data_IF_406760474106
#
_entry.id   IF_406760474106
#
_cell.length_a   1.000
_cell.length_b   1.000
_cell.length_c   1.000
_cell.angle_alpha   90.00
_cell.angle_beta   90.00
_cell.angle_gamma   90.00
#
_symmetry.space_group_name_H-M   'P 1'
#
loop_
_entity.id
_entity.type
_entity.pdbx_description
1 polymer ?
#
# COMPACT_ATOMS: atom_id res chain seq x y z
N UNK A 1 13.10 -7.53 -3.11
CA UNK A 1 12.96 -6.27 -1.94
C UNK A 1 14.43 -5.80 -1.74
N UNK A 2 15.56 -6.49 -1.50
CA UNK A 2 16.88 -5.90 -1.15
C UNK A 2 17.53 -5.02 -2.24
N UNK A 3 17.39 -5.47 -3.84
CA UNK A 3 17.83 -4.96 -4.97
C UNK A 3 17.23 -3.41 -5.07
N UNK A 4 16.11 -3.31 -4.54
CA UNK A 4 14.94 -1.49 -4.60
C UNK A 4 15.22 -0.83 -3.44
N UNK A 5 16.01 -1.79 -2.09
CA UNK A 5 16.57 -0.86 -1.19
C UNK A 5 18.26 -0.10 -1.46
N UNK A 6 18.57 -1.46 -2.31
CA UNK A 6 20.04 -0.71 -2.91
C UNK A 6 20.06 0.42 -3.83
N UNK A 7 18.90 0.51 -4.93
CA UNK A 7 18.81 1.13 -5.81
C UNK A 7 18.46 2.76 -4.88
N UNK A 8 17.30 2.41 -3.71
CA UNK A 8 16.79 3.51 -2.93
C UNK A 8 18.27 4.09 -2.55
N UNK A 9 19.19 3.43 -1.39
CA UNK A 9 20.64 4.31 -0.77
C UNK A 9 21.56 4.54 -1.81
N UNK A 10 21.84 3.72 -2.89
CA UNK A 10 22.46 4.52 -4.18
C UNK A 10 22.03 5.81 -5.02
N UNK A 11 20.21 6.06 -4.81
CA UNK A 11 19.78 7.39 -4.92
C UNK A 11 19.95 8.18 -3.58
N UNK A 12 19.99 8.00 -2.32
CA UNK A 12 19.86 8.87 -1.35
C UNK A 12 21.49 9.07 -1.45
N UNK A 13 22.36 8.74 -1.43
CA UNK A 13 23.81 8.99 -1.88
C UNK A 13 24.37 10.02 -2.95
N UNK A 14 23.51 9.48 -3.93
CA UNK A 14 23.59 10.51 -5.13
C UNK A 14 23.46 12.19 -5.00
N UNK A 15 21.72 12.01 -4.36
CA UNK A 15 20.99 13.26 -3.32
C UNK A 15 22.14 13.79 -2.63
N UNK A 16 22.37 13.35 -1.63
CA UNK A 16 23.12 13.68 -0.62
C UNK A 16 24.69 14.65 -1.24
N UNK A 17 25.11 13.96 -1.83
CA UNK A 17 26.65 14.47 -2.44
C UNK A 17 26.67 15.24 -3.49
N UNK A 18 25.25 15.90 -4.16
CA UNK A 18 24.76 16.84 -5.20
C UNK A 18 24.92 17.80 -4.97
N UNK A 19 25.40 19.26 -5.09
CA UNK A 19 25.01 20.58 -5.00
C UNK A 19 24.06 21.22 -5.32
N UNK A 20 23.57 20.53 -6.21
CA UNK A 20 21.87 20.79 -6.37
C UNK A 20 21.34 20.92 -4.57
N UNK A 21 21.37 19.94 -4.14
CA UNK A 21 20.98 20.22 -2.50
C UNK A 21 20.95 21.49 -1.66
N UNK A 22 21.65 22.14 -2.19
CA UNK A 22 22.13 23.38 -1.21
C UNK A 22 21.90 24.86 -2.19
N UNK A 23 21.40 24.01 -3.42
CA UNK A 23 21.44 25.17 -4.72
C UNK A 23 21.09 26.94 -4.20
N UNK A 24 19.74 25.99 -3.33
CA UNK A 24 19.29 27.19 -3.67
C UNK A 24 17.48 27.02 -4.42
N UNK A 25 16.70 27.78 -5.08
CA UNK A 25 15.27 28.00 -5.58
C UNK A 25 14.75 26.40 -5.72
N UNK A 26 14.02 26.36 -7.28
CA UNK A 26 13.50 25.42 -8.28
C UNK A 26 14.34 24.15 -7.84
N UNK A 27 15.78 23.47 -8.00
CA UNK A 27 16.51 22.66 -8.36
C UNK A 27 16.88 22.13 -6.74
N UNK A 28 17.00 22.86 -5.86
CA UNK A 28 16.80 22.26 -4.44
C UNK A 28 15.71 21.69 -3.85
N UNK A 29 14.67 22.02 -4.03
CA UNK A 29 13.33 22.03 -3.72
C UNK A 29 12.75 20.00 -4.48
N UNK A 30 13.45 20.29 -5.75
CA UNK A 30 13.05 19.05 -6.52
C UNK A 30 13.80 18.02 -6.07
N UNK A 31 15.45 18.32 -5.77
CA UNK A 31 16.13 17.20 -4.51
C UNK A 31 15.79 17.15 -3.16
N UNK A 32 15.58 17.77 -2.82
CA UNK A 32 14.27 17.99 -1.42
C UNK A 32 13.21 16.66 -1.61
N UNK A 33 12.62 16.83 -2.26
CA UNK A 33 11.39 16.10 -2.99
C UNK A 33 11.95 14.62 -3.36
N UNK A 34 12.57 14.53 -4.57
CA UNK A 34 13.17 13.23 -4.66
C UNK A 34 14.22 12.43 -3.31
N UNK A 35 14.31 13.04 -2.43
CA UNK A 35 15.01 12.46 -0.91
C UNK A 35 13.59 12.11 -0.23
N UNK A 36 12.83 13.17 -0.10
CA UNK A 36 11.53 12.70 0.66
C UNK A 36 10.91 11.50 -0.08
N UNK A 37 10.67 11.60 -1.29
CA UNK A 37 10.25 10.22 -2.07
C UNK A 37 10.79 8.71 -2.26
N UNK A 38 12.22 8.89 -1.97
CA UNK A 38 13.26 7.81 -1.89
C UNK A 38 13.29 7.58 0.02
N UNK A 39 12.74 8.09 0.76
CA UNK A 39 13.02 7.64 2.46
C UNK A 39 11.33 7.41 2.43
N UNK A 40 10.72 7.69 1.95
CA UNK A 40 9.34 7.09 2.23
C UNK A 40 8.76 5.75 1.23
N UNK A 41 9.81 5.19 0.39
CA UNK A 41 9.67 3.99 -0.65
C UNK A 41 10.02 3.21 0.07
N UNK A 42 11.67 3.19 0.63
CA UNK A 42 12.24 2.61 0.93
C UNK A 42 12.11 1.98 2.47
N UNK A 43 11.20 3.15 3.40
CA UNK A 43 10.55 2.79 4.51
C UNK A 43 9.38 1.87 4.00
N UNK A 44 8.41 2.17 3.05
CA UNK A 44 7.64 0.77 2.69
C UNK A 44 7.86 -0.30 2.17
N UNK A 45 9.36 -0.69 1.28
CA UNK A 45 10.17 -1.74 1.14
C UNK A 45 10.40 -2.24 2.73
N UNK A 46 11.06 -1.99 3.57
CA UNK A 46 11.34 -2.43 4.82
C UNK A 46 10.35 -2.59 5.98
N UNK A 47 9.16 -1.91 5.55
CA UNK A 47 8.18 -2.02 6.53
C UNK A 47 7.45 -3.31 6.11
N UNK A 48 7.15 -3.97 4.46
CA UNK A 48 6.82 -4.88 4.12
C UNK A 48 7.91 -6.52 4.41
N UNK A 49 8.93 -5.97 4.80
CA UNK A 49 10.04 -6.84 4.48
C UNK A 49 9.91 -7.30 6.01
N UNK A 50 9.69 -6.61 6.92
CA UNK A 50 9.63 -6.56 8.55
C UNK A 50 8.47 -7.32 8.73
N UNK A 51 6.95 -7.30 8.34
CA UNK A 51 5.21 -7.55 7.92
C UNK A 51 5.62 -9.07 7.62
N UNK A 52 7.10 -9.58 6.52
CA UNK A 52 6.70 -10.88 6.75
C UNK A 52 7.95 -11.50 7.07
N UNK A 53 8.74 -10.79 7.60
CA UNK A 53 10.11 -11.99 8.12
C UNK A 53 10.47 -11.31 9.20
N UNK A 54 9.93 -10.20 10.27
CA UNK A 54 10.52 -10.15 11.79
C UNK A 54 11.68 -9.41 11.29
N UNK A 55 12.55 -9.73 12.10
CA UNK A 55 13.69 -9.49 11.79
C UNK A 55 14.86 -9.35 10.76
N UNK A 56 15.16 -8.57 10.27
CA UNK A 56 15.77 -8.72 9.13
C UNK A 56 16.84 -8.00 8.63
N UNK A 57 18.06 -7.93 8.08
CA UNK A 57 19.02 -7.25 7.86
C UNK A 57 18.65 -5.76 7.84
N UNK A 58 19.54 -4.93 8.25
CA UNK A 58 18.74 -3.24 8.08
C UNK A 58 20.28 -2.70 7.19
N UNK A 59 20.29 -2.82 5.94
CA UNK A 59 21.12 -1.73 5.24
C UNK A 59 20.49 -0.45 4.67
N UNK A 60 21.29 0.51 5.56
CA UNK A 60 21.38 2.04 5.01
C UNK A 60 22.62 2.54 3.74
N UNK A 61 23.19 1.71 3.83
CA UNK A 61 24.41 2.24 2.63
C UNK A 61 24.39 0.95 1.40
N UNK A 62 24.95 1.90 0.20
CA UNK A 62 25.14 0.88 -1.03
C UNK A 62 26.17 0.11 -1.06
N UNK A 63 26.06 -1.00 -1.46
CA UNK A 63 27.11 -2.07 -1.56
C UNK A 63 28.30 -1.59 -1.79
N UNK A 64 29.32 -1.90 -0.60
CA UNK A 64 30.97 -1.15 -1.41
C UNK A 64 31.48 -2.54 -2.37
N UNK A 65 32.47 -1.95 -2.65
CA UNK A 65 33.17 -2.89 -4.19
C UNK A 65 33.46 -4.05 -3.12
N UNK A 66 34.03 -4.00 -2.00
CA UNK A 66 35.22 -4.53 -1.42
C UNK A 66 34.28 -5.32 -0.46
N UNK A 67 33.26 -5.54 -0.45
CA UNK A 67 31.75 -5.76 0.22
C UNK A 67 32.00 -6.39 1.48
N UNK A 68 32.60 -5.05 2.06
CA UNK A 68 32.95 -4.61 3.39
C UNK A 68 31.36 -4.85 3.85
N UNK A 69 29.98 -4.55 3.86
CA UNK A 69 29.06 -4.46 4.62
C UNK A 69 27.81 -5.43 3.49
N UNK A 70 28.64 -6.46 2.54
CA UNK A 70 27.40 -7.60 2.17
C UNK A 70 27.02 -8.53 3.48
N UNK A 71 27.92 -8.90 4.60
CA UNK A 71 27.48 -9.37 5.36
C UNK A 71 26.46 -9.21 6.96
N UNK A 72 25.60 -8.40 6.88
CA UNK A 72 24.74 -8.22 7.83
C UNK A 72 23.94 -9.20 8.68
N UNK A 73 24.39 -8.81 9.67
CA UNK A 73 23.31 -9.67 10.87
C UNK A 73 22.08 -8.52 10.30
N UNK A 74 20.99 -10.07 10.95
CA UNK A 74 19.04 -9.45 10.98
C UNK A 74 19.47 -8.54 12.10
N UNK A 75 18.79 -7.52 12.58
CA UNK A 75 18.00 -6.38 13.13
C UNK A 75 16.84 -6.36 13.53
N UNK A 76 17.12 -6.37 15.04
CA UNK A 76 15.75 -6.50 15.34
C UNK A 76 14.60 -5.50 14.87
N UNK A 77 13.37 -6.28 14.82
CA UNK A 77 12.29 -5.60 13.60
C UNK A 77 12.02 -4.03 14.68
N UNK A 78 12.15 -4.03 15.49
CA UNK A 78 11.75 -2.36 16.41
C UNK A 78 12.64 -1.78 16.26
N UNK A 79 14.15 -2.01 16.07
CA UNK A 79 15.15 -0.79 15.53
C UNK A 79 14.51 -0.48 14.47
N UNK A 80 14.34 -1.38 13.27
CA UNK A 80 14.07 -1.65 11.97
C UNK A 80 13.01 -0.37 12.09
N UNK A 81 11.48 -0.55 12.77
CA UNK A 81 10.65 0.42 12.61
C UNK A 81 10.54 1.72 13.39
N UNK A 82 11.39 1.42 13.80
CA UNK A 82 12.13 2.85 15.04
C UNK A 82 12.78 4.16 13.76
N UNK A 83 13.97 3.23 12.90
CA UNK A 83 14.47 3.79 12.14
C UNK A 83 13.78 4.59 10.78
N UNK A 84 12.88 3.53 10.61
CA UNK A 84 11.56 3.87 9.64
C UNK A 84 10.60 5.07 9.76
N UNK A 85 10.58 5.04 11.03
CA UNK A 85 9.75 6.58 11.80
C UNK A 85 10.84 7.68 11.30
N UNK A 86 11.67 7.61 11.82
CA UNK A 86 13.01 8.98 11.75
C UNK A 86 12.74 9.45 9.95
N UNK A 87 13.08 8.43 9.44
CA UNK A 87 12.94 8.41 7.68
C UNK A 87 11.61 9.41 7.62
N UNK A 88 10.73 8.59 8.05
CA UNK A 88 9.29 9.12 6.84
C UNK A 88 8.76 10.68 7.98
N UNK A 89 9.60 10.83 9.14
CA UNK A 89 9.53 12.39 9.85
C UNK A 89 10.08 13.51 8.71
N UNK A 90 11.39 13.08 8.58
CA UNK A 90 12.01 13.94 7.21
C UNK A 90 11.56 13.40 5.87
N UNK A 91 10.98 12.74 5.32
CA UNK A 91 10.01 12.87 4.45
C UNK A 91 9.06 13.87 4.45
N UNK A 92 8.23 14.09 5.78
CA UNK A 92 6.97 14.73 5.57
C UNK A 92 7.46 16.11 5.80
N UNK A 93 8.34 16.53 6.02
CA UNK A 93 9.56 17.65 5.83
C UNK A 93 9.38 18.11 4.47
N UNK A 94 9.87 17.28 3.67
CA UNK A 94 10.73 17.35 2.10
C UNK A 94 9.36 17.03 1.01
N UNK A 95 8.23 16.35 1.64
CA UNK A 95 7.46 16.05 0.38
C UNK A 95 6.33 17.30 0.49
N UNK A 96 5.65 17.30 -0.75
CA UNK A 96 4.16 18.14 -1.12
C UNK A 96 3.35 17.26 -0.99
N UNK A 97 2.27 17.92 -0.42
CA UNK A 97 1.17 17.39 -0.29
C UNK A 97 0.46 16.92 -2.11
N UNK A 98 -0.55 16.02 -2.15
CA UNK A 98 -0.97 15.75 -3.76
C UNK A 98 -1.37 16.91 -4.43
N UNK A 99 -1.01 17.61 -5.67
CA UNK A 99 -1.41 18.73 -6.21
C UNK A 99 -0.97 19.91 -5.57
N UNK A 100 -0.37 19.44 -4.66
CA UNK A 100 0.93 21.03 -4.20
C UNK A 100 0.92 21.74 -5.20
N UNK A 101 1.98 20.81 -6.01
CA UNK A 101 2.90 20.74 -6.85
C UNK A 101 2.51 20.13 -8.52
N UNK A 102 2.21 21.11 -9.32
CA UNK A 102 1.93 20.37 -10.71
C UNK A 102 2.42 19.09 -11.12
N UNK A 103 1.44 18.05 -11.08
CA UNK A 103 1.71 17.04 -11.92
C UNK A 103 2.40 16.09 -10.89
N UNK A 104 2.32 16.84 -9.51
CA UNK A 104 2.23 15.78 -8.58
C UNK A 104 1.28 15.15 -7.58
N UNK A 105 0.70 14.30 -8.15
CA UNK A 105 -0.76 13.32 -7.70
C UNK A 105 0.16 12.19 -6.73
N UNK A 106 -1.14 11.59 -6.08
CA UNK A 106 -1.22 10.40 -5.36
C UNK A 106 -0.82 9.17 -5.89
N UNK A 107 -0.17 9.32 -7.77
CA UNK A 107 0.89 8.02 -8.03
C UNK A 107 2.25 8.35 -7.77
N UNK A 108 2.50 9.74 -6.73
CA UNK A 108 3.59 9.81 -6.13
C UNK A 108 3.82 9.54 -4.73
N UNK A 109 5.08 9.51 -3.70
CA UNK A 109 4.86 9.24 -2.49
C UNK A 109 4.72 10.46 -1.83
N UNK A 110 3.45 11.49 -1.85
CA UNK A 110 3.38 12.44 -1.02
C UNK A 110 3.24 12.52 0.56
N UNK A 111 3.26 13.93 0.97
CA UNK A 111 3.54 14.24 2.35
C UNK A 111 2.57 13.41 3.02
N UNK A 112 0.96 13.51 2.45
CA UNK A 112 0.17 12.59 2.99
C UNK A 112 0.03 10.76 2.91
N UNK A 113 0.76 10.37 1.93
CA UNK A 113 1.42 9.18 1.95
C UNK A 113 2.29 9.15 3.16
N UNK A 114 3.25 9.96 3.10
CA UNK A 114 4.35 9.94 4.07
C UNK A 114 3.82 9.52 5.52
N UNK A 115 2.93 10.62 6.39
CA UNK A 115 2.42 10.67 7.11
C UNK A 115 1.26 9.41 7.88
N UNK A 116 0.47 8.61 6.41
CA UNK A 116 -0.40 7.79 6.66
C UNK A 116 0.38 6.42 6.78
N UNK A 117 1.90 6.28 6.13
CA UNK A 117 2.90 5.19 6.27
C UNK A 117 3.69 5.58 7.97
N UNK A 118 3.98 6.28 8.43
CA UNK A 118 4.44 6.59 9.53
C UNK A 118 3.41 6.08 10.98
N UNK A 119 2.29 6.49 10.55
CA UNK A 119 1.34 6.27 11.44
C UNK A 119 0.84 4.56 11.63
N UNK A 120 1.06 4.03 10.35
CA UNK A 120 0.68 2.44 10.47
C UNK A 120 1.95 1.81 10.53
N UNK A 121 2.87 2.27 10.80
CA UNK A 121 4.75 1.49 11.48
C UNK A 121 4.42 2.01 13.16
N UNK A 122 3.78 2.89 13.57
CA UNK A 122 3.89 3.27 14.35
C UNK A 122 3.04 2.59 15.41
N UNK A 123 1.76 2.36 14.64
CA UNK A 123 0.77 1.51 15.39
C UNK A 123 1.10 -0.07 15.42
N UNK A 124 1.94 -0.72 14.56
CA UNK A 124 2.26 -1.93 14.25
C UNK A 124 3.51 -1.93 15.14
N UNK A 125 4.11 -0.79 15.61
CA UNK A 125 5.49 -0.89 16.15
C UNK A 125 4.67 -1.26 17.50
N UNK A 126 3.55 -0.50 18.20
CA UNK A 126 2.72 -0.80 19.36
C UNK A 126 2.21 -1.98 19.68
N UNK A 127 2.35 -2.93 18.07
CA UNK A 127 1.18 -4.15 18.27
C UNK A 127 1.83 -5.39 19.37
N UNK A 128 1.03 -6.65 19.23
CA UNK A 128 1.65 -7.41 19.28
C UNK A 128 2.10 -8.69 18.29
N UNK A 129 3.60 -8.75 18.29
CA UNK A 129 4.03 -9.54 17.73
C UNK A 129 4.77 -10.77 18.31
N UNK A 130 4.97 -11.74 17.61
CA UNK A 130 5.93 -13.38 18.09
C UNK A 130 7.43 -12.56 17.47
N UNK A 131 7.92 -12.68 18.40
CA UNK A 131 9.34 -13.10 18.59
C UNK A 131 10.38 -14.11 18.93
N UNK A 132 11.68 -13.92 18.01
CA UNK A 132 12.50 -15.28 18.01
C UNK A 132 13.21 -14.98 19.26
N UNK A 133 13.32 -14.13 20.15
CA UNK A 133 13.79 -14.08 21.67
C UNK A 133 13.08 -13.25 22.59
N UNK A 134 12.55 -13.38 23.32
CA UNK A 134 12.09 -12.28 24.49
C UNK A 134 12.86 -11.37 24.81
N UNK A 135 12.09 -10.20 25.23
CA UNK A 135 12.84 -8.69 25.14
C UNK A 135 12.50 -8.42 26.52
N UNK A 136 13.08 -7.71 27.20
CA UNK A 136 12.37 -6.92 29.23
C UNK A 136 12.27 -6.09 28.88
N UNK A 137 11.38 -6.13 29.77
CA UNK A 137 10.47 -4.75 29.63
C UNK A 137 9.20 -4.55 28.86
N UNK A 138 8.81 -5.92 28.23
CA UNK A 138 7.97 -6.15 27.08
C UNK A 138 6.84 -6.18 28.07
N UNK A 139 5.41 -6.26 27.50
CA UNK A 139 4.18 -7.24 28.32
C UNK A 139 4.10 -8.60 27.12
N UNK A 140 4.08 -9.68 27.47
CA UNK A 140 3.86 -11.07 27.05
C UNK A 140 2.40 -11.16 27.26
N UNK A 141 1.75 -11.90 25.86
CA UNK A 141 0.73 -12.16 25.97
C UNK A 141 0.18 -13.56 26.21
N UNK A 142 -0.57 -13.72 27.37
CA UNK A 142 -1.05 -14.85 28.17
C UNK A 142 -1.26 -16.26 27.86
N UNK A 143 -1.29 -16.47 25.77
CA UNK A 143 -1.20 -17.46 25.37
C UNK A 143 0.21 -17.39 24.37
N UNK A 144 1.09 -18.12 24.73
CA UNK A 144 2.41 -17.86 23.89
C UNK A 144 2.72 -18.59 24.05
N UNK A 145 3.98 -19.18 22.74
CA UNK A 145 4.76 -20.55 22.53
C UNK A 145 5.98 -20.12 23.20
N UNK A 146 6.26 -20.11 24.69
CA UNK A 146 7.62 -19.85 24.97
C UNK A 146 8.67 -19.88 24.22
N UNK A 147 9.15 -20.58 23.61
CA UNK A 147 10.23 -20.60 22.61
C UNK A 147 10.04 -19.37 21.97
N UNK A 148 8.77 -18.41 21.15
CA UNK A 148 8.68 -17.65 20.10
C UNK A 148 7.46 -17.10 20.82
N UNK A 149 8.24 -15.75 21.89
CA UNK A 149 6.77 -15.19 22.58
C UNK A 149 6.13 -14.66 21.64
N UNK A 150 4.98 -14.26 22.15
CA UNK A 150 4.21 -12.82 21.30
C UNK A 150 4.28 -11.80 22.43
N UNK A 151 4.87 -10.52 22.17
CA UNK A 151 5.41 -9.26 22.98
C UNK A 151 4.87 -8.56 22.48
N UNK A 152 4.46 -7.40 23.03
CA UNK A 152 4.67 -5.99 22.66
C UNK A 152 5.17 -4.81 23.27
N UNK A 153 5.42 -3.79 23.31
CA UNK A 153 6.14 -2.52 23.96
C UNK A 153 5.19 -2.30 25.66
N UNK A 154 6.12 -2.00 26.81
CA UNK A 154 5.31 -1.80 27.20
C UNK A 154 4.56 -0.43 27.46
N UNK A 155 3.24 -0.15 28.01
CA UNK A 155 2.16 0.79 28.21
C UNK A 155 2.72 2.43 27.81
N UNK A 156 3.89 2.73 28.45
CA UNK A 156 3.94 4.39 27.99
C UNK A 156 4.77 4.11 27.07
N UNK A 157 5.69 3.50 26.43
CA UNK A 157 6.08 3.08 25.41
C UNK A 157 4.84 3.15 24.12
N UNK A 158 3.86 2.31 23.67
CA UNK A 158 2.38 2.16 23.36
C UNK A 158 1.94 3.79 23.54
N UNK A 159 1.80 4.25 24.38
CA UNK A 159 0.99 5.68 24.14
C UNK A 159 1.71 6.13 23.47
N UNK A 160 3.11 6.55 23.62
CA UNK A 160 3.69 7.44 22.48
C UNK A 160 3.49 7.20 21.50
N UNK A 161 3.64 6.14 20.97
CA UNK A 161 3.46 5.63 19.58
C UNK A 161 1.79 5.76 18.94
N UNK A 162 1.05 5.65 19.62
CA UNK A 162 -0.60 5.29 19.51
C UNK A 162 -0.62 7.72 19.94
N UNK A 163 -0.35 8.27 20.47
CA UNK A 163 -0.02 9.80 19.97
C UNK A 163 0.94 9.99 18.85
N UNK A 164 1.74 9.33 18.64
CA UNK A 164 2.82 10.00 17.23
C UNK A 164 1.99 9.56 16.10
N UNK A 165 1.12 8.46 15.75
CA UNK A 165 0.38 7.74 14.70
C UNK A 165 -0.54 9.06 14.55
N UNK A 166 -1.65 9.59 15.65
CA UNK A 166 -2.95 10.32 15.67
C UNK A 166 -2.74 12.12 15.60
N UNK A 167 -0.94 12.11 15.41
CA UNK A 167 -0.65 13.65 15.05
C UNK A 167 -0.49 13.28 13.72
N UNK A 168 -0.36 12.17 13.24
CA UNK A 168 0.13 12.30 11.69
C UNK A 168 -1.36 12.33 10.88
N UNK A 169 -2.28 11.17 11.60
CA UNK A 169 -3.57 11.11 10.61
C UNK A 169 -4.08 12.32 10.96
N UNK A 170 -4.03 13.16 12.23
CA UNK A 170 -4.98 14.23 12.36
C UNK A 170 -3.94 15.51 11.35
N UNK A 171 -2.92 15.38 11.22
CA UNK A 171 -2.49 16.31 10.26
C UNK A 171 -2.65 15.97 8.58
N UNK A 172 -3.57 14.82 7.94
CA UNK A 172 -3.91 14.44 7.00
C UNK A 172 -5.20 15.05 6.96
N UNK A 173 -5.92 14.94 7.88
CA UNK A 173 -8.04 15.14 8.02
C UNK A 173 -7.50 16.73 8.21
N UNK A 174 -6.33 17.33 8.85
CA UNK A 174 -6.98 18.82 9.05
C UNK A 174 -6.23 19.66 7.61
N UNK A 175 -5.32 18.77 6.98
CA UNK A 175 -4.93 19.59 5.80
C UNK A 175 -6.30 19.39 4.53
N UNK A 176 -6.93 18.45 5.01
CA UNK A 176 -8.11 18.43 4.05
C UNK A 176 -8.04 18.05 2.62
N UNK A 177 -6.44 17.90 1.87
CA UNK A 177 -6.29 17.33 0.85
C UNK A 177 -7.06 15.96 0.31
N UNK A 178 -7.02 15.39 1.12
CA UNK A 178 -7.36 13.50 0.85
C UNK A 178 -8.98 13.99 1.97
N UNK A 179 -9.82 13.31 1.32
CA UNK A 179 -11.19 13.09 1.86
C UNK A 179 -11.88 12.09 1.50
N UNK A 180 -13.06 10.90 1.82
CA UNK A 180 -13.39 10.42 2.03
C UNK A 180 -14.72 10.67 0.50
N UNK A 181 -14.35 10.11 -0.46
CA UNK A 181 -15.43 10.06 -1.63
C UNK A 181 -16.78 9.73 -1.11
N UNK A 182 -17.57 10.64 -1.46
CA UNK A 182 -18.90 10.60 -0.71
C UNK A 182 -20.05 8.65 -1.32
N UNK A 183 -19.06 8.68 -2.64
CA UNK A 183 -19.92 7.66 -3.60
C UNK A 183 -18.83 6.55 -3.42
N UNK A 184 -19.00 5.21 -2.89
CA UNK A 184 -17.91 4.45 -2.34
C UNK A 184 -18.00 3.57 -3.82
N UNK A 185 -18.91 3.68 -4.83
CA UNK A 185 -19.15 3.27 -6.25
C UNK A 185 -18.47 4.16 -7.08
N UNK A 186 -18.13 5.25 -7.20
CA UNK A 186 -17.73 6.31 -7.84
C UNK A 186 -16.07 6.19 -7.38
N UNK A 187 -15.70 5.81 -6.49
CA UNK A 187 -14.43 5.33 -5.83
C UNK A 187 -13.86 4.28 -6.86
N UNK A 188 -14.80 3.08 -6.85
CA UNK A 188 -14.14 2.12 -7.45
C UNK A 188 -14.08 2.63 -8.83
N UNK A 189 -15.22 3.27 -9.49
CA UNK A 189 -15.55 3.26 -11.09
C UNK A 189 -14.30 4.36 -11.28
N UNK A 190 -13.99 4.93 -10.84
CA UNK A 190 -12.47 6.00 -11.02
C UNK A 190 -11.28 4.90 -11.16
N UNK A 191 -11.05 4.33 -10.49
CA UNK A 191 -10.36 2.91 -10.73
C UNK A 191 -10.27 2.13 -11.64
N UNK A 192 -11.34 1.32 -11.91
CA UNK A 192 -11.45 0.94 -12.75
C UNK A 192 -11.98 1.77 -14.30
N UNK A 193 -11.52 2.73 -14.77
CA UNK A 193 -11.34 3.82 -15.12
C UNK A 193 -10.31 4.37 -15.37
N UNK A 194 -9.12 3.68 -14.64
CA UNK A 194 -8.04 4.57 -14.72
C UNK A 194 -7.91 5.81 -14.58
N UNK A 195 -8.32 6.52 -13.82
CA UNK A 195 -8.24 7.84 -13.46
C UNK A 195 -8.43 7.87 -12.10
N UNK A 196 -7.67 9.20 -11.63
CA UNK A 196 -7.64 9.14 -10.44
C UNK A 196 -8.86 10.07 -9.91
N UNK A 197 -8.90 9.76 -8.18
CA UNK A 197 -9.76 10.96 -7.87
C UNK A 197 -9.18 11.99 -7.12
N UNK A 198 -9.21 13.28 -7.99
CA UNK A 198 -8.74 14.82 -8.44
C UNK A 198 -9.58 15.39 -7.33
N UNK A 199 -10.77 15.18 -7.13
CA UNK A 199 -11.52 15.79 -5.89
C UNK A 199 -11.51 15.43 -4.71
N UNK A 200 -11.44 14.46 -4.47
CA UNK A 200 -11.55 13.52 -2.83
C UNK A 200 -9.72 13.76 -2.68
N UNK A 201 -9.29 12.38 -3.61
CA UNK A 201 -7.85 11.93 -3.03
C UNK A 201 -8.00 11.21 -2.16
N UNK A 202 -9.59 10.17 -1.89
CA UNK A 202 -9.43 9.34 -1.33
C UNK A 202 -8.19 8.23 -1.00
N UNK A 203 -7.93 7.89 -2.39
CA UNK A 203 -6.44 6.90 -2.14
C UNK A 203 -5.18 8.07 -1.86
N UNK A 204 -4.67 7.94 -1.19
CA UNK A 204 -3.71 8.51 -0.16
C UNK A 204 -2.43 8.13 -1.45
N UNK A 205 -2.18 7.28 -2.06
CA UNK A 205 -0.91 6.56 -2.59
C UNK A 205 -1.84 5.17 -3.70
N UNK A 206 -1.31 5.45 -4.83
CA UNK A 206 -1.61 4.54 -5.99
C UNK A 206 -0.10 4.08 -6.56
N UNK A 207 -0.54 3.01 -7.22
CA UNK A 207 1.09 2.46 -7.53
C UNK A 207 -0.03 2.07 -9.36
N UNK A 208 0.43 2.88 -9.91
CA UNK A 208 -0.16 2.74 -11.26
C UNK A 208 0.13 1.64 -12.14
N UNK A 209 -0.56 0.96 -13.06
CA UNK A 209 0.58 -0.47 -13.81
C UNK A 209 0.08 0.00 -14.87
N UNK A 210 0.76 -0.05 -16.03
CA UNK A 210 0.89 0.05 -17.30
C UNK A 210 -0.06 -0.80 -18.53
N UNK A 211 -0.01 -0.45 -19.54
CA UNK A 211 -0.87 -1.17 -20.45
C UNK A 211 0.15 -2.13 -21.10
N UNK A 212 -0.07 -3.70 -20.55
CA UNK A 212 0.72 -4.45 -20.73
C UNK A 212 1.83 -4.86 -20.24
N UNK A 213 1.94 -4.32 -19.25
CA UNK A 213 2.77 -3.99 -18.43
C UNK A 213 2.54 -4.57 -17.10
N UNK A 214 1.97 -5.42 -16.34
CA UNK A 214 1.35 -6.63 -15.86
C UNK A 214 1.43 -6.45 -14.68
N UNK A 215 1.03 -6.41 -13.37
CA UNK A 215 0.95 -7.46 -12.30
C UNK A 215 -0.29 -8.67 -12.19
N UNK A 216 -0.14 -9.60 -12.02
CA UNK A 216 -1.46 -10.73 -11.75
C UNK A 216 -2.46 -10.33 -11.55
N UNK A 217 -2.59 -8.95 -9.87
CA UNK A 217 -3.46 -8.51 -9.56
C UNK A 217 -4.83 -8.17 -10.19
N UNK A 218 -4.89 -7.58 -10.97
CA UNK A 218 -6.25 -6.99 -11.86
C UNK A 218 -6.55 -8.71 -12.24
N UNK A 219 -6.18 -9.36 -12.86
CA UNK A 219 -6.28 -10.83 -13.35
C UNK A 219 -6.94 -11.67 -12.26
N UNK A 220 -6.00 -11.88 -11.09
CA UNK A 220 -6.80 -12.79 -9.91
C UNK A 220 -7.91 -12.13 -9.19
N UNK A 221 -7.64 -10.79 -8.96
CA UNK A 221 -8.87 -10.60 -7.76
C UNK A 221 -9.98 -9.93 -8.60
N UNK A 222 -10.51 -10.03 -9.85
CA UNK A 222 -11.47 -9.20 -10.38
C UNK A 222 -13.11 -9.93 -10.88
N UNK A 223 -13.78 -9.56 -11.38
CA UNK A 223 -15.23 -10.61 -11.82
C UNK A 223 -14.71 -11.40 -13.01
N UNK A 224 -14.92 -12.82 -13.20
CA UNK A 224 -14.32 -13.38 -14.23
C UNK A 224 -14.86 -12.98 -15.36
N UNK A 225 -14.18 -13.14 -16.55
CA UNK A 225 -14.36 -13.00 -17.81
C UNK A 225 -13.76 -14.11 -18.26
N UNK A 226 -14.89 -14.93 -18.20
CA UNK A 226 -15.21 -16.96 -19.20
C UNK A 226 -15.79 -16.63 -20.88
N UNK A 227 -14.77 -16.51 -21.44
CA UNK A 227 -14.98 -16.61 -23.04
C UNK A 227 -14.40 -15.69 -23.51
N UNK A 228 -14.00 -15.53 -25.27
CA UNK A 228 -13.90 -14.01 -25.96
C UNK A 228 -15.28 -13.10 -25.93
N UNK A 229 -15.30 -12.33 -25.48
CA UNK A 229 -16.49 -11.37 -25.89
C UNK A 229 -15.89 -9.93 -26.69
N UNK A 230 -16.93 -9.44 -27.39
CA UNK A 230 -16.45 -8.13 -28.39
C UNK A 230 -16.46 -7.06 -27.64
N UNK A 231 -17.24 -7.18 -26.49
CA UNK A 231 -17.35 -5.81 -25.70
C UNK A 231 -16.53 -5.63 -24.28
N UNK A 232 -16.22 -6.90 -23.44
CA UNK A 232 -15.53 -7.54 -22.17
C UNK A 232 -13.89 -7.72 -22.87
N UNK A 233 -12.99 -7.67 -23.79
CA UNK A 233 -12.42 -8.12 -24.07
C UNK A 233 -11.99 -9.42 -24.33
N UNK A 234 -10.94 -10.16 -24.30
CA UNK A 234 -10.33 -11.35 -24.59
C UNK A 234 -10.51 -12.17 -23.52
N UNK A 235 -11.26 -13.72 -23.58
CA UNK A 235 -11.20 -14.58 -22.63
C UNK A 235 -9.65 -14.50 -21.72
N UNK A 236 -9.70 -14.65 -20.53
CA UNK A 236 -8.71 -14.40 -19.32
C UNK A 236 -8.23 -13.08 -18.74
N UNK A 237 -9.06 -11.76 -19.29
CA UNK A 237 -8.66 -10.42 -18.72
C UNK A 237 -9.06 -10.37 -17.07
N UNK A 238 -9.68 -11.47 -16.81
CA UNK A 238 -9.80 -11.74 -15.38
C UNK A 238 -10.30 -13.45 -15.09
N UNK A 239 -9.44 -13.94 -14.33
CA UNK A 239 -9.42 -15.15 -13.71
C UNK A 239 -10.45 -15.41 -12.75
N UNK A 240 -10.86 -14.44 -12.01
CA UNK A 240 -11.52 -14.63 -10.96
C UNK A 240 -10.96 -15.82 -9.84
N UNK A 241 -10.19 -15.91 -10.07
CA UNK A 241 -9.10 -16.49 -8.76
C UNK A 241 -9.66 -16.84 -7.09
N UNK A 242 -9.73 -15.32 -6.81
CA UNK A 242 -9.51 -14.53 -5.81
C UNK A 242 -11.48 -14.50 -5.24
N UNK A 243 -12.04 -15.15 -4.48
CA UNK A 243 -13.31 -14.93 -4.24
C UNK A 243 -13.57 -14.99 -2.78
N UNK A 244 -14.67 -13.98 -2.61
CA UNK A 244 -14.91 -14.08 -1.05
C UNK A 244 -15.95 -15.20 -0.99
N UNK A 245 -16.02 -14.91 0.68
CA UNK A 245 -17.01 -16.05 1.27
C UNK A 245 -18.16 -15.37 1.62
N UNK A 246 -18.85 -16.78 1.62
CA UNK A 246 -20.37 -16.38 2.29
C UNK A 246 -20.64 -15.62 3.57
N UNK A 247 -19.80 -16.33 4.75
CA UNK A 247 -19.44 -15.33 5.76
C UNK A 247 -20.04 -13.53 5.58
N UNK A 248 -18.46 -13.30 4.87
CA UNK A 248 -17.92 -12.15 4.40
C UNK A 248 -19.29 -11.23 3.99
N UNK A 249 -20.20 -11.91 2.65
CA UNK A 249 -21.15 -11.32 2.11
C UNK A 249 -22.44 -11.34 3.34
N UNK A 250 -23.24 -12.40 4.44
CA UNK A 250 -23.42 -11.53 5.05
C UNK A 250 -23.49 -11.33 6.36
N UNK A 251 -21.90 -10.94 6.63
CA UNK A 251 -21.72 -9.52 7.50
C UNK A 251 -21.94 -8.47 6.93
N UNK A 252 -22.42 -8.06 5.98
CA UNK A 252 -22.61 -6.71 5.45
C UNK A 252 -24.03 -6.60 6.07
N UNK A 253 -24.36 -5.42 6.48
CA UNK A 253 -26.08 -4.60 6.74
C UNK A 253 -26.36 -5.00 5.31
N UNK A 254 -27.95 -5.53 5.17
CA UNK A 254 -28.74 -5.16 3.87
C UNK A 254 -28.66 -3.95 3.18
N UNK A 255 -28.88 -2.53 4.26
CA UNK A 255 -28.61 -1.27 3.58
C UNK A 255 -27.05 -0.91 2.80
N UNK A 256 -26.04 -1.85 3.32
CA UNK A 256 -24.84 -1.45 3.14
C UNK A 256 -24.24 -1.48 1.53
N UNK A 257 -24.83 -0.66 1.15
CA UNK A 257 -24.13 -0.14 -0.70
C UNK A 257 -22.87 -0.76 -0.86
N UNK A 258 -22.05 -0.67 0.38
CA UNK A 258 -20.44 -1.63 0.14
C UNK A 258 -20.85 -3.42 -0.29
N UNK A 259 -21.82 -3.42 0.04
CA UNK A 259 -21.56 -5.17 -0.36
C UNK A 259 -21.71 -5.54 -1.91
N UNK A 260 -22.68 -4.83 -2.36
CA UNK A 260 -23.40 -4.94 -3.74
C UNK A 260 -21.86 -4.42 -4.66
N UNK A 261 -20.93 -3.41 -4.33
CA UNK A 261 -20.20 -3.00 -4.73
C UNK A 261 -19.15 -3.94 -5.57
N UNK A 262 -19.23 -4.71 -3.52
CA UNK A 262 -17.66 -5.59 -3.62
C UNK A 262 -17.92 -7.24 -3.83
N UNK A 263 -19.19 -7.43 -3.74
CA UNK A 263 -19.78 -9.06 -3.45
C UNK A 263 -20.37 -9.11 -5.09
N UNK A 264 -19.80 -9.35 -6.40
CA UNK A 264 -19.84 -9.30 -7.41
C UNK A 264 -20.63 -10.99 -7.66
N UNK A 265 -21.90 -11.06 -8.13
CA UNK A 265 -22.50 -12.50 -8.11
C UNK A 265 -22.65 -13.07 -9.55
N UNK A 266 -22.17 -12.30 -10.64
CA UNK A 266 -22.31 -12.72 -11.88
C UNK A 266 -20.47 -12.83 -12.20
N UNK A 267 -20.87 -13.64 -13.43
CA UNK A 267 -19.51 -13.86 -14.19
C UNK A 267 -19.87 -13.60 -15.69
N UNK A 268 -18.99 -13.02 -16.52
CA UNK A 268 -19.15 -12.43 -17.87
C UNK A 268 -18.28 -13.54 -18.74
N UNK A 269 -19.67 -13.87 -19.84
CA UNK A 269 -18.86 -15.08 -21.08
C UNK A 269 -19.46 -14.49 -22.59
N UNK A 270 -19.23 -15.68 -23.08
CA UNK A 270 -19.74 -15.39 -24.89
C UNK A 270 -20.68 -17.05 -24.62
N UNK A 271 -21.90 -16.75 -25.60
CA UNK A 271 -22.85 -17.30 -26.08
C UNK A 271 -23.32 -16.74 -27.41
N UNK A 272 -22.60 -17.61 -28.37
CA UNK A 272 -22.73 -17.54 -29.83
C UNK A 272 -22.42 -16.27 -30.12
N UNK A 273 -21.51 -16.06 -30.02
CA UNK A 273 -20.48 -14.52 -30.02
C UNK A 273 -21.24 -13.31 -29.17
N UNK A 274 -21.97 -13.43 -28.57
CA UNK A 274 -22.39 -12.19 -27.61
C UNK A 274 -22.18 -12.46 -26.30
N UNK A 275 -21.65 -11.41 -25.93
CA UNK A 275 -21.43 -11.04 -24.51
C UNK A 275 -22.58 -11.33 -23.68
N UNK A 276 -22.36 -12.24 -22.36
CA UNK A 276 -23.28 -13.05 -21.76
C UNK A 276 -23.07 -12.72 -20.09
N UNK A 277 -23.73 -12.09 -19.26
CA UNK A 277 -24.09 -11.83 -17.95
C UNK A 277 -24.85 -12.97 -17.46
N UNK A 278 -24.21 -13.88 -16.46
CA UNK A 278 -24.66 -14.63 -15.73
C UNK A 278 -24.73 -14.63 -14.22
N UNK A 279 -25.55 -15.26 -13.67
CA UNK A 279 -25.77 -15.76 -12.07
C UNK A 279 -24.50 -16.69 -11.97
N UNK A 280 -23.52 -16.46 -10.94
CA UNK A 280 -23.04 -17.59 -10.17
C UNK A 280 -24.19 -18.59 -9.60
N UNK A 281 -23.90 -19.86 -10.36
CA UNK A 281 -24.90 -21.08 -10.00
C UNK A 281 -24.72 -21.19 -8.02
N UNK A 282 -23.27 -21.26 -7.56
CA UNK A 282 -23.31 -21.13 -6.10
C UNK A 282 -22.92 -19.86 -5.28
N UNK A 283 -23.84 -19.06 -5.51
CA UNK A 283 -23.40 -17.34 -4.99
C UNK A 283 -24.62 -17.82 -3.97
N UNK A 284 -24.08 -16.99 -2.69
CA UNK A 284 -23.16 -16.46 -2.10
C UNK A 284 -21.74 -17.25 -1.56
N UNK A 285 -21.93 -18.62 -1.98
CA UNK A 285 -20.80 -19.27 -1.47
C UNK A 285 -19.73 -19.19 -2.16
N UNK A 286 -19.63 -18.86 -3.38
CA UNK A 286 -18.68 -18.18 -3.67
C UNK A 286 -18.73 -17.14 -4.96
N UNK A 287 -18.30 -16.06 -4.99
CA UNK A 287 -18.64 -14.56 -5.30
C UNK A 287 -17.39 -14.19 -5.46
N UNK A 288 -17.13 -12.98 -6.87
CA UNK A 288 -15.81 -12.75 -7.27
C UNK A 288 -15.75 -11.12 -6.51
N UNK A 289 -15.10 -10.91 -6.52
CA UNK A 289 -14.19 -9.47 -5.96
C UNK A 289 -14.93 -7.66 -6.61
N UNK A 290 -16.17 -7.39 -6.75
CA UNK A 290 -16.23 -6.65 -7.56
C UNK A 290 -15.67 -5.39 -8.00
N UNK A 291 -15.12 -5.18 -6.84
CA UNK A 291 -14.21 -3.65 -7.31
C UNK A 291 -12.80 -3.30 -8.17
N UNK A 292 -13.40 -4.65 -8.77
CA UNK A 292 -11.89 -5.02 -9.91
C UNK A 292 -13.45 -5.51 -11.44
N UNK A 293 -13.40 -4.60 -12.19
CA UNK A 293 -14.72 -5.45 -12.65
C UNK A 293 -14.86 -4.82 -14.19
N UNK A 294 -14.25 -5.68 -15.30
CA UNK A 294 -14.21 -4.99 -16.52
C UNK A 294 -15.45 -4.36 -17.40
N UNK A 295 -16.69 -4.49 -16.69
CA UNK A 295 -17.72 -3.50 -17.31
C UNK A 295 -17.30 -2.29 -16.78
N UNK A 296 -17.16 -2.39 -16.20
CA UNK A 296 -16.86 -0.73 -15.46
C UNK A 296 -15.15 0.36 -16.16
N UNK A 297 -14.37 -0.22 -16.74
CA UNK A 297 -13.66 -0.27 -17.53
C UNK A 297 -14.09 0.90 -19.01
N UNK A 298 -12.84 1.44 -19.13
CA UNK A 298 -12.78 1.76 -20.50
C UNK A 298 -12.86 0.93 -21.32
N UNK A 299 -13.20 1.15 -23.01
CA UNK A 299 -13.26 0.14 -24.02
C UNK A 299 -11.71 -0.35 -24.50
N UNK A 300 -11.38 1.08 -24.64
CA UNK A 300 -9.57 0.84 -24.65
C UNK A 300 -9.09 0.27 -24.09
N UNK A 301 -9.30 -0.30 -22.40
CA UNK A 301 -8.38 -1.04 -21.36
C UNK A 301 -9.33 -2.65 -21.30
N UNK A 302 -10.26 -2.69 -22.15
CA UNK A 302 -10.71 -4.07 -21.74
C UNK A 302 -10.02 -5.45 -22.69
#
# INVERSE_FOLDING_TARGET
MYGIIEDANLTLEGINSSSLLTSGGSEQKTMERYKGETLALSAMIYFDLVRFFGDVPLKLEPSQADLSNAYLHKTDRDVILDTLMVDLKNAVELLPWADEVSGYTTEHATKGYAHALLANIAMTRAGWVIREQAKDGYETANYTDPTYPTQRPDAATRTKLYELALSHLSAIITNGTHKLNPSVENQWYLINQRELDKNYHENIFEMPMGLGVSSELGYTVGVRVNGATTEYGVKGNSSGKMKLTAPFFYSFDKKDLRRDITCAQVQLGAENGVTKESMLGNAPFGIYVGKWDVRKMNEEWR
#
